data_IF_500262848793
#
_entry.id   IF_500262848793
#
_cell.length_a   1.000
_cell.length_b   1.000
_cell.length_c   1.000
_cell.angle_alpha   90.00
_cell.angle_beta   90.00
_cell.angle_gamma   90.00
#
_symmetry.space_group_name_H-M   'P 1'
#
loop_
_entity.id
_entity.type
_entity.pdbx_description
1 polymer ?
#
# COMPACT_ATOMS: atom_id res chain seq x y z
N UNK A 1 -11.44 5.15 16.75
CA UNK A 1 -10.33 5.18 15.35
C UNK A 1 -10.57 5.73 14.09
N UNK A 2 -9.99 6.33 13.41
CA UNK A 2 -10.16 7.23 11.92
C UNK A 2 -9.41 6.73 11.30
N UNK A 3 -9.16 6.17 10.43
CA UNK A 3 -7.72 6.14 9.28
C UNK A 3 -8.13 6.83 8.61
N UNK A 4 -7.27 7.49 7.35
CA UNK A 4 -7.39 8.54 6.38
C UNK A 4 -6.19 8.29 5.61
N UNK A 5 -6.46 8.58 4.39
CA UNK A 5 -5.61 8.24 3.34
C UNK A 5 -5.29 10.07 2.44
N UNK A 6 -4.01 10.40 3.22
CA UNK A 6 -3.84 12.19 3.02
C UNK A 6 -3.10 12.21 1.49
N UNK A 7 -3.48 12.58 0.66
CA UNK A 7 -2.77 13.09 -0.65
C UNK A 7 -2.65 14.05 -1.27
N UNK A 8 -1.11 14.70 -1.42
CA UNK A 8 -0.78 16.05 -1.51
C UNK A 8 0.47 16.01 -2.41
N UNK A 9 0.01 16.90 -3.64
CA UNK A 9 1.18 16.80 -4.91
C UNK A 9 1.61 15.29 -5.35
N UNK A 10 0.92 14.45 -5.66
CA UNK A 10 1.07 13.18 -6.10
C UNK A 10 1.74 12.03 -5.07
N UNK A 11 1.82 12.38 -3.93
CA UNK A 11 2.22 11.19 -3.03
C UNK A 11 0.82 11.31 -1.85
N UNK A 12 0.73 10.37 -1.56
CA UNK A 12 0.04 9.52 -0.45
C UNK A 12 0.77 9.32 1.16
N UNK A 13 -0.04 9.99 1.61
CA UNK A 13 -0.18 9.17 3.40
C UNK A 13 -1.16 8.78 3.98
N UNK A 14 -0.80 7.74 5.05
CA UNK A 14 -1.68 6.93 5.78
C UNK A 14 -1.75 7.78 6.92
N UNK A 15 -3.00 7.71 7.52
CA UNK A 15 -2.90 9.19 8.72
C UNK A 15 -4.07 8.08 9.27
N UNK A 16 -3.72 7.91 11.16
CA UNK A 16 -4.65 7.29 11.90
C UNK A 16 -4.78 8.45 13.08
N UNK A 17 -6.10 8.30 13.51
CA UNK A 17 -6.34 9.60 14.22
C UNK A 17 -6.85 8.54 15.47
N UNK A 18 -6.77 8.70 16.78
CA UNK A 18 -7.73 8.39 17.49
C UNK A 18 -8.42 9.12 17.99
N UNK A 19 -9.70 8.32 18.28
CA UNK A 19 -10.88 9.63 18.69
C UNK A 19 -11.52 9.33 19.97
N UNK A 20 -10.74 9.05 20.90
CA UNK A 20 -11.14 9.06 22.30
C UNK A 20 -9.62 8.04 22.93
N UNK A 21 -9.76 7.87 24.37
CA UNK A 21 -8.44 7.27 25.30
C UNK A 21 -8.46 6.07 24.84
N UNK A 22 -8.96 5.14 24.63
CA UNK A 22 -9.02 3.67 24.24
C UNK A 22 -7.96 3.98 23.20
N UNK A 23 -8.38 4.46 22.10
CA UNK A 23 -7.26 4.81 20.39
C UNK A 23 -6.26 5.81 20.93
N UNK A 24 -5.89 6.71 22.07
CA UNK A 24 -4.91 7.27 22.30
C UNK A 24 -3.80 5.91 22.76
N UNK A 25 -4.51 5.13 24.00
CA UNK A 25 -3.75 4.00 24.67
C UNK A 25 -2.78 2.75 23.64
N UNK A 26 -4.04 2.56 22.67
CA UNK A 26 -3.30 1.91 21.62
C UNK A 26 -2.36 2.13 21.03
N UNK A 27 -2.22 3.56 20.27
CA UNK A 27 -1.00 4.12 19.80
C UNK A 27 -0.21 4.39 20.72
N UNK A 28 -0.39 4.52 21.62
CA UNK A 28 0.69 5.05 22.54
C UNK A 28 1.58 3.47 23.13
N UNK A 29 0.79 2.25 23.27
CA UNK A 29 1.34 1.49 23.25
C UNK A 29 2.69 0.75 22.12
N UNK A 30 2.35 1.31 21.20
CA UNK A 30 3.44 1.28 19.79
C UNK A 30 4.32 2.31 20.29
N UNK A 31 4.36 3.42 21.34
CA UNK A 31 5.40 4.60 21.15
C UNK A 31 5.20 5.89 20.61
N UNK A 32 3.67 5.82 19.83
CA UNK A 32 3.07 6.62 19.45
C UNK A 32 2.17 7.77 19.95
N UNK A 33 2.48 9.05 20.15
CA UNK A 33 2.19 9.99 21.26
C UNK A 33 1.53 10.42 20.37
N UNK A 34 -0.52 10.60 20.53
CA UNK A 34 -1.12 10.96 19.21
C UNK A 34 -1.63 10.77 17.96
N UNK A 35 -1.60 11.46 17.03
CA UNK A 35 -1.51 10.60 15.80
C UNK A 35 -0.77 10.24 15.09
N UNK A 36 -0.55 8.90 14.17
CA UNK A 36 0.27 8.25 13.57
C UNK A 36 -0.36 8.85 11.89
N UNK A 37 1.06 9.16 11.24
CA UNK A 37 1.05 9.60 10.05
C UNK A 37 2.31 8.75 9.53
N UNK A 38 2.75 8.13 8.04
CA UNK A 38 3.42 7.37 7.82
C UNK A 38 3.29 7.51 6.53
N UNK A 39 3.88 8.03 5.60
CA UNK A 39 3.95 8.33 3.80
C UNK A 39 3.88 6.81 3.15
N UNK A 40 3.02 6.72 2.13
CA UNK A 40 2.86 5.57 1.21
C UNK A 40 3.98 5.27 0.32
N UNK A 41 4.60 4.31 0.74
CA UNK A 41 5.88 4.18 -0.31
C UNK A 41 5.40 3.74 -1.85
N UNK A 42 6.26 4.46 -3.22
CA UNK A 42 5.76 3.59 -4.15
C UNK A 42 5.53 1.95 -4.37
N UNK A 43 4.40 1.46 -4.66
CA UNK A 43 4.35 -0.17 -4.90
C UNK A 43 5.61 0.04 -5.92
N UNK A 44 6.81 -1.02 -5.61
CA UNK A 44 7.71 -1.09 -6.85
C UNK A 44 7.23 -2.55 -7.06
N UNK A 45 5.64 -2.86 -7.18
CA UNK A 45 5.59 -3.88 -8.26
C UNK A 45 5.11 -3.27 -9.94
N UNK A 46 4.72 -4.43 -10.97
CA UNK A 46 4.84 -3.68 -11.79
C UNK A 46 3.06 -3.05 -12.19
N UNK A 47 3.19 -2.04 -12.37
CA UNK A 47 2.00 -0.67 -12.26
C UNK A 47 0.80 -1.41 -13.37
N UNK A 48 0.17 -2.19 -12.85
CA UNK A 48 -1.11 -3.05 -13.57
C UNK A 48 -1.36 -1.46 -14.11
N UNK A 49 -2.00 -1.53 -15.48
CA UNK A 49 -2.26 -0.96 -16.14
C UNK A 49 -3.94 -0.48 -15.88
N UNK A 50 -4.09 1.02 -15.72
CA UNK A 50 -5.65 1.48 -15.18
C UNK A 50 -6.11 0.88 -16.12
N UNK A 51 -7.80 0.15 -15.49
CA UNK A 51 -8.32 -0.82 -16.31
C UNK A 51 -9.15 0.29 -17.71
N UNK A 52 -8.99 0.13 -18.97
CA UNK A 52 -8.84 0.85 -19.68
C UNK A 52 -8.25 0.46 -21.39
N UNK A 53 -8.14 -1.04 -21.43
CA UNK A 53 -7.85 -1.50 -22.56
C UNK A 53 -7.64 -3.72 -22.21
N UNK A 54 -8.75 -3.88 -22.06
CA UNK A 54 -9.02 -5.60 -21.83
C UNK A 54 -8.24 -5.78 -23.76
N UNK A 55 -7.02 -6.12 -23.10
CA UNK A 55 -6.26 -7.00 -23.76
C UNK A 55 -5.73 -8.87 -23.48
N UNK A 56 -6.34 -9.56 -23.77
CA UNK A 56 -6.51 -10.89 -23.13
C UNK A 56 -4.62 -10.95 -23.27
N UNK A 57 -3.95 -11.66 -22.10
CA UNK A 57 -2.97 -12.33 -22.60
C UNK A 57 -3.07 -13.32 -23.12
N UNK A 58 -1.88 -13.38 -24.46
CA UNK A 58 -1.25 -14.10 -25.31
C UNK A 58 -1.07 -14.99 -24.71
N UNK A 59 -1.58 -16.52 -24.73
CA UNK A 59 -0.75 -17.58 -24.19
C UNK A 59 0.86 -18.12 -24.94
N UNK A 60 1.43 -17.30 -25.12
CA UNK A 60 2.88 -17.53 -26.01
C UNK A 60 3.89 -17.35 -24.77
N UNK A 61 4.44 -18.09 -24.40
CA UNK A 61 5.76 -17.92 -23.89
C UNK A 61 6.19 -18.65 -22.43
N UNK A 62 6.02 -19.98 -22.52
CA UNK A 62 6.13 -21.29 -21.13
C UNK A 62 7.51 -21.26 -21.73
N UNK A 63 8.77 -20.45 -22.07
CA UNK A 63 10.00 -20.89 -22.25
C UNK A 63 10.61 -21.78 -20.95
N UNK A 64 10.50 -23.24 -21.14
CA UNK A 64 10.77 -24.37 -20.51
C UNK A 64 12.28 -24.32 -20.12
N UNK A 65 12.83 -23.50 -19.78
CA UNK A 65 14.59 -24.00 -19.39
C UNK A 65 14.87 -25.18 -18.85
N UNK A 66 15.18 -26.17 -19.80
CA UNK A 66 15.52 -27.70 -19.42
C UNK A 66 16.55 -27.78 -18.46
N UNK A 67 16.50 -28.36 -17.67
CA UNK A 67 17.48 -29.45 -16.65
C UNK A 67 19.41 -29.92 -17.28
N UNK A 68 20.07 -29.52 -16.62
CA UNK A 68 20.93 -30.79 -16.23
C UNK A 68 22.50 -30.02 -16.03
N UNK A 69 23.51 -30.99 -15.53
CA UNK A 69 23.16 -32.07 -14.36
C UNK A 69 23.91 -31.45 -12.94
#
# INVERSE_FOLDING_TARGET
MKVMMVAEGGDCALRIEPLDEEGQALLAAFGVCGTYQTTLGQATGPTMPVAGSLGLPDLGTMTLAGVAP
#
